data_IF_492842189428
#
_entry.id   IF_492842189428
#
_cell.length_a   1.000
_cell.length_b   1.000
_cell.length_c   1.000
_cell.angle_alpha   90.00
_cell.angle_beta   90.00
_cell.angle_gamma   90.00
#
_symmetry.space_group_name_H-M   'P 1'
#
loop_
_entity.id
_entity.type
_entity.pdbx_description
1 polymer ?
#
# COMPACT_ATOMS: atom_id res chain seq x y z
N UNK A 1 -0.41 -4.16 -40.25
CA UNK A 1 -0.61 -3.81 -38.31
C UNK A 1 0.46 -2.83 -38.20
N UNK A 2 0.27 -1.68 -37.69
CA UNK A 2 1.20 -0.28 -37.26
C UNK A 2 1.50 -1.08 -35.96
N UNK A 3 3.61 -0.82 -36.00
CA UNK A 3 4.01 -1.34 -34.79
C UNK A 3 3.84 -0.79 -33.56
N UNK A 4 4.30 -1.86 -32.96
CA UNK A 4 3.64 -1.17 -31.22
C UNK A 4 4.73 0.38 -31.09
N UNK A 5 4.08 1.47 -30.66
CA UNK A 5 4.51 2.77 -30.37
C UNK A 5 5.90 2.85 -29.48
N UNK A 6 6.31 1.69 -28.46
CA UNK A 6 7.43 1.30 -28.05
C UNK A 6 8.54 1.13 -28.99
N UNK A 7 8.13 0.66 -30.46
CA UNK A 7 9.15 0.52 -31.68
C UNK A 7 9.67 1.87 -32.20
N UNK A 8 8.52 2.58 -32.27
CA UNK A 8 8.87 3.58 -32.96
C UNK A 8 9.95 4.88 -31.61
N UNK A 9 9.03 4.86 -30.74
CA UNK A 9 10.03 5.68 -29.35
C UNK A 9 11.53 5.40 -29.26
N UNK A 10 11.36 3.84 -29.27
CA UNK A 10 13.00 3.78 -28.97
C UNK A 10 13.54 3.14 -30.49
N UNK A 11 12.93 3.50 -31.01
CA UNK A 11 14.02 2.67 -32.48
C UNK A 11 15.04 1.56 -32.66
N UNK A 12 15.98 2.04 -33.48
CA UNK A 12 17.48 1.25 -33.27
C UNK A 12 17.83 0.89 -31.77
N UNK A 13 17.47 1.48 -30.69
CA UNK A 13 17.48 1.31 -29.26
C UNK A 13 16.86 0.24 -28.87
N UNK A 14 16.01 -0.14 -29.10
CA UNK A 14 15.35 -1.83 -29.23
C UNK A 14 16.01 -2.93 -30.01
N UNK A 15 17.13 -3.11 -29.35
CA UNK A 15 17.80 -4.12 -30.00
C UNK A 15 18.12 -5.62 -29.23
N UNK A 16 17.04 -5.43 -28.46
CA UNK A 16 16.53 -7.37 -27.72
C UNK A 16 14.79 -6.85 -27.62
N UNK A 17 13.95 -7.89 -27.80
CA UNK A 17 12.87 -8.04 -27.27
C UNK A 17 12.71 -7.44 -25.97
N UNK A 18 11.63 -6.64 -25.65
CA UNK A 18 11.12 -6.70 -24.15
C UNK A 18 9.92 -6.88 -23.86
N UNK A 19 10.22 -7.77 -22.62
CA UNK A 19 8.87 -8.46 -22.34
C UNK A 19 8.05 -7.29 -21.53
N UNK A 20 6.89 -6.91 -21.46
CA UNK A 20 5.92 -6.69 -20.09
C UNK A 20 5.02 -8.10 -19.67
N UNK A 21 5.07 -7.36 -18.67
CA UNK A 21 4.92 -9.02 -17.45
C UNK A 21 3.63 -7.96 -16.34
N UNK A 22 2.91 -9.31 -16.06
CA UNK A 22 1.55 -8.95 -15.16
C UNK A 22 1.17 -9.62 -14.69
N UNK A 23 1.48 -10.16 -12.98
CA UNK A 23 0.86 -10.95 -12.08
C UNK A 23 -0.29 -11.16 -11.89
N UNK A 24 -1.42 -12.36 -11.30
CA UNK A 24 -2.16 -12.17 -10.33
C UNK A 24 -2.28 -13.56 -9.84
N UNK A 25 -2.24 -13.31 -8.57
CA UNK A 25 -1.73 -14.16 -7.64
C UNK A 25 -2.48 -14.68 -6.52
N UNK A 26 -2.67 -15.25 -5.33
CA UNK A 26 -3.48 -15.67 -4.46
C UNK A 26 -3.16 -14.89 -3.52
N UNK A 27 -2.04 -14.05 -3.43
CA UNK A 27 -1.83 -12.61 -2.16
C UNK A 27 -0.48 -12.72 -2.71
N UNK A 28 0.33 -11.34 -1.17
CA UNK A 28 1.14 -10.86 -1.53
C UNK A 28 2.85 -11.57 -1.17
N UNK A 29 2.44 -12.88 -0.67
CA UNK A 29 3.35 -13.29 -0.29
C UNK A 29 4.53 -13.86 -1.05
N UNK A 30 5.61 -13.38 -1.25
CA UNK A 30 6.18 -14.48 -2.21
C UNK A 30 6.98 -15.66 -1.59
N UNK A 31 6.94 -15.74 -0.42
CA UNK A 31 7.13 -17.38 0.51
C UNK A 31 5.78 -18.75 -0.19
N UNK A 32 4.77 -17.66 0.22
CA UNK A 32 3.68 -18.63 0.96
C UNK A 32 2.42 -18.50 -0.51
N UNK A 33 2.24 -17.64 -1.51
CA UNK A 33 1.34 -17.23 -2.33
C UNK A 33 2.00 -18.12 -3.70
N UNK A 34 1.15 -18.35 -4.35
CA UNK A 34 1.05 -18.72 -6.30
C UNK A 34 0.53 -17.70 -7.27
N UNK A 35 1.40 -18.31 -8.19
CA UNK A 35 0.45 -17.15 -9.75
C UNK A 35 -0.25 -18.33 -10.05
N UNK A 36 -1.49 -17.33 -10.07
CA UNK A 36 -2.84 -17.51 -10.70
C UNK A 36 -2.90 -17.37 -12.02
N UNK A 37 -2.53 -16.47 -12.65
CA UNK A 37 -2.50 -15.95 -14.13
C UNK A 37 -0.98 -15.19 -13.92
N UNK A 38 -0.77 -15.35 -15.41
CA UNK A 38 0.58 -14.10 -16.66
C UNK A 38 0.31 -13.64 -17.22
N UNK A 39 -0.05 -12.06 -17.68
CA UNK A 39 -0.20 -11.97 -19.30
C UNK A 39 1.10 -11.49 -19.41
N UNK A 40 1.80 -11.81 -20.59
CA UNK A 40 2.54 -10.78 -21.59
C UNK A 40 2.72 -10.28 -22.89
N UNK A 41 3.17 -8.83 -22.53
CA UNK A 41 3.49 -8.69 -23.94
C UNK A 41 4.74 -8.15 -24.44
N UNK A 42 5.14 -8.91 -25.39
CA UNK A 42 6.76 -9.33 -26.07
C UNK A 42 7.06 -8.19 -27.22
N UNK A 43 7.39 -6.83 -27.04
CA UNK A 43 8.15 -5.83 -28.34
C UNK A 43 9.23 -6.73 -28.81
N UNK A 44 9.11 -6.83 -30.40
CA UNK A 44 10.21 -7.05 -30.57
C UNK A 44 11.20 -5.98 -31.37
N UNK A 45 12.47 -5.84 -32.24
CA UNK A 45 13.48 -5.02 -32.28
C UNK A 45 12.69 -4.95 -33.70
N UNK A 46 12.14 -5.51 -34.80
CA UNK A 46 11.56 -5.28 -35.93
C UNK A 46 10.04 -4.98 -35.62
N UNK A 47 9.75 -4.73 -34.60
CA UNK A 47 8.35 -3.94 -34.47
C UNK A 47 7.50 -5.05 -34.14
N UNK A 48 7.08 -6.26 -34.51
CA UNK A 48 5.96 -7.50 -34.06
C UNK A 48 6.24 -7.23 -32.50
N UNK A 49 4.73 -8.12 -32.53
CA UNK A 49 4.18 -7.87 -31.04
C UNK A 49 3.73 -9.38 -31.38
N UNK A 50 4.18 -9.77 -29.67
CA UNK A 50 3.26 -11.13 -29.45
C UNK A 50 2.68 -10.95 -28.36
N UNK A 51 1.48 -11.39 -28.16
CA UNK A 51 0.84 -11.77 -26.80
C UNK A 51 0.55 -12.50 -26.10
N UNK A 52 0.39 -12.41 -24.79
CA UNK A 52 -0.06 -14.47 -24.12
C UNK A 52 -0.83 -14.21 -22.78
N UNK A 53 -1.41 -14.39 -22.55
CA UNK A 53 -2.56 -14.57 -20.85
C UNK A 53 -2.34 -15.99 -21.08
N UNK A 54 -2.01 -16.10 -19.94
CA UNK A 54 -2.13 -17.89 -19.51
C UNK A 54 -2.62 -17.70 -17.79
N UNK A 55 -3.52 -18.52 -16.90
CA UNK A 55 -4.14 -19.03 -16.02
C UNK A 55 -3.41 -20.47 -15.81
N UNK A 56 -3.02 -20.69 -14.41
CA UNK A 56 -2.13 -21.49 -13.60
C UNK A 56 -3.06 -22.22 -12.25
N UNK A 57 -3.75 -23.32 -12.58
CA UNK A 57 -4.10 -24.16 -11.20
C UNK A 57 -2.83 -23.77 -9.90
N UNK A 58 -3.33 -22.85 -9.06
CA UNK A 58 -2.15 -22.63 -7.75
C UNK A 58 -1.97 -23.99 -7.28
N UNK A 59 -3.25 -24.83 -7.05
CA UNK A 59 -2.91 -25.84 -6.42
C UNK A 59 -2.92 -25.35 -4.59
N UNK A 60 -3.53 -24.44 -4.57
CA UNK A 60 -4.04 -23.78 -3.24
C UNK A 60 -5.62 -23.35 -3.17
N UNK A 61 -6.11 -23.11 -2.47
CA UNK A 61 -7.34 -21.85 -2.43
C UNK A 61 -6.67 -20.82 -2.57
N UNK A 62 -7.66 -20.35 -3.71
CA UNK A 62 -7.36 -18.96 -3.87
C UNK A 62 -8.19 -17.92 -2.51
N UNK A 63 -7.72 -16.89 -1.59
CA UNK A 63 -8.00 -16.26 -0.79
C UNK A 63 -8.77 -15.56 -1.33
N UNK A 64 -10.46 -15.08 -0.97
CA UNK A 64 -11.70 -14.31 -1.50
C UNK A 64 -11.55 -12.84 -1.32
N UNK A 65 -10.28 -12.75 -0.90
CA UNK A 65 -9.68 -10.91 -1.08
C UNK A 65 -9.13 -10.88 -2.37
N UNK A 66 -8.32 -12.18 -2.54
CA UNK A 66 -7.08 -12.33 -3.93
C UNK A 66 -8.09 -12.32 -5.07
N UNK A 67 -9.81 -13.18 -4.73
CA UNK A 67 -10.49 -13.30 -6.02
C UNK A 67 -11.51 -11.66 -6.44
N UNK A 68 -11.33 -11.20 -5.31
CA UNK A 68 -12.09 -9.97 -4.88
C UNK A 68 -11.30 -9.46 -5.75
N UNK A 69 -9.98 -9.18 -5.96
CA UNK A 69 -8.85 -7.90 -6.94
C UNK A 69 -9.19 -8.48 -7.94
N UNK A 70 -8.85 -9.78 -8.62
CA UNK A 70 -8.44 -9.89 -9.95
C UNK A 70 -9.78 -10.74 -10.57
N UNK A 71 -10.85 -11.37 -10.14
CA UNK A 71 -11.72 -11.49 -10.08
C UNK A 71 -11.75 -12.90 -10.82
N UNK A 72 -10.61 -13.75 -10.40
CA UNK A 72 -10.32 -14.91 -10.74
C UNK A 72 -10.66 -16.11 -9.33
N UNK A 73 -11.50 -17.00 -9.55
CA UNK A 73 -12.03 -18.20 -8.72
C UNK A 73 -11.39 -19.62 -8.85
N UNK A 74 -11.53 -20.58 -7.81
CA UNK A 74 -10.89 -21.86 -8.09
C UNK A 74 -11.29 -22.60 -8.93
N UNK A 75 -13.00 -22.00 -9.18
CA UNK A 75 -13.22 -22.57 -10.56
C UNK A 75 -12.66 -22.45 -11.78
N UNK A 76 -12.49 -21.68 -11.95
CA UNK A 76 -11.83 -20.87 -13.01
C UNK A 76 -10.61 -21.43 -13.57
N UNK A 77 -9.66 -21.91 -12.49
CA UNK A 77 -8.95 -22.41 -12.48
C UNK A 77 -8.47 -23.68 -12.49
N UNK A 78 -9.64 -24.66 -12.35
CA UNK A 78 -9.40 -25.91 -11.53
C UNK A 78 -8.55 -26.86 -12.68
N UNK A 79 -9.23 -26.61 -14.03
CA UNK A 79 -8.60 -27.65 -15.09
C UNK A 79 -7.52 -27.13 -15.49
N UNK A 80 -6.89 -26.19 -15.17
CA UNK A 80 -5.56 -25.10 -15.55
C UNK A 80 -4.59 -26.09 -15.54
N UNK A 81 -3.65 -25.96 -16.02
CA UNK A 81 -2.07 -26.29 -15.85
C UNK A 81 -1.65 -25.96 -14.34
N UNK A 82 -0.62 -26.82 -13.63
CA UNK A 82 0.02 -25.38 -12.19
C UNK A 82 1.60 -25.16 -13.01
N UNK A 83 1.78 -24.21 -12.28
CA UNK A 83 2.73 -23.11 -13.43
C UNK A 83 4.67 -24.28 -13.52
N UNK A 84 4.45 -25.15 -12.78
CA UNK A 84 5.85 -26.09 -13.08
C UNK A 84 5.38 -26.99 -14.22
N UNK A 85 4.53 -27.22 -14.86
CA UNK A 85 4.52 -28.23 -16.09
C UNK A 85 4.44 -26.88 -17.76
N UNK A 86 3.96 -25.64 -17.51
CA UNK A 86 4.80 -24.41 -18.12
C UNK A 86 6.14 -24.04 -17.95
N UNK A 87 6.35 -23.97 -17.21
CA UNK A 87 7.89 -22.97 -16.61
C UNK A 87 8.72 -23.63 -17.97
N UNK A 88 9.19 -24.56 -17.96
CA UNK A 88 9.93 -24.37 -18.59
C UNK A 88 10.42 -23.85 -20.21
N UNK A 89 8.51 -23.90 -20.89
CA UNK A 89 8.61 -23.21 -22.25
C UNK A 89 8.41 -21.71 -22.10
N UNK A 90 7.67 -21.31 -20.72
CA UNK A 90 7.79 -19.93 -20.40
C UNK A 90 9.31 -19.51 -20.22
N UNK A 91 10.09 -20.05 -19.37
CA UNK A 91 11.44 -19.51 -19.67
C UNK A 91 12.13 -19.15 -20.82
N UNK A 92 12.08 -20.40 -21.71
CA UNK A 92 12.53 -20.64 -23.65
C UNK A 92 11.56 -18.93 -24.08
N UNK A 93 10.46 -18.97 -23.97
CA UNK A 93 9.77 -17.48 -24.70
C UNK A 93 10.63 -16.34 -24.20
N UNK A 94 10.87 -16.37 -22.25
CA UNK A 94 11.39 -15.09 -22.00
C UNK A 94 12.92 -14.57 -22.28
N UNK A 95 13.38 -16.12 -22.41
CA UNK A 95 14.79 -15.53 -22.09
C UNK A 95 15.61 -15.19 -22.99
N UNK A 96 15.22 -14.41 -24.01
CA UNK A 96 15.67 -13.57 -25.06
C UNK A 96 15.51 -12.07 -24.95
N UNK A 97 14.55 -11.71 -23.59
CA UNK A 97 13.41 -10.66 -23.57
C UNK A 97 14.59 -9.89 -22.19
N UNK A 98 14.49 -8.69 -22.47
CA UNK A 98 14.51 -7.56 -21.00
C UNK A 98 13.35 -7.82 -20.68
N UNK A 99 13.39 -7.04 -19.46
CA UNK A 99 11.54 -7.46 -18.95
C UNK A 99 11.21 -6.11 -18.25
N UNK A 100 10.32 -5.80 -18.68
CA UNK A 100 9.20 -4.48 -18.33
C UNK A 100 8.15 -4.68 -17.61
N UNK A 101 7.28 -3.77 -16.97
CA UNK A 101 6.26 -4.10 -16.08
C UNK A 101 6.04 -2.35 -15.06
N UNK A 102 5.32 -2.53 -14.47
CA UNK A 102 4.62 -1.68 -13.60
C UNK A 102 4.50 -2.09 -11.96
N UNK A 103 5.83 -1.20 -11.19
CA UNK A 103 6.42 -1.75 -9.76
C UNK A 103 6.84 -3.80 -10.13
N UNK A 104 7.42 -3.54 -11.38
CA UNK A 104 7.83 -5.17 -11.62
C UNK A 104 8.89 -5.18 -10.38
N UNK A 105 9.43 -4.58 -10.65
CA UNK A 105 10.86 -5.05 -9.07
C UNK A 105 10.88 -5.19 -8.34
N UNK A 106 9.62 -4.70 -7.60
CA UNK A 106 8.80 -4.98 -6.21
C UNK A 106 8.33 -6.23 -5.49
N UNK A 107 7.28 -6.69 -7.06
CA UNK A 107 6.16 -7.67 -7.02
C UNK A 107 6.42 -8.93 -8.20
N UNK A 108 6.15 -8.68 -9.44
CA UNK A 108 5.72 -9.42 -10.15
C UNK A 108 7.04 -10.25 -10.17
N UNK A 109 8.22 -9.44 -10.89
CA UNK A 109 9.50 -10.35 -11.20
C UNK A 109 9.95 -11.40 -9.88
N UNK A 110 10.24 -10.41 -8.61
CA UNK A 110 10.22 -11.43 -7.34
C UNK A 110 9.60 -12.65 -7.17
N UNK A 111 8.09 -12.74 -7.80
CA UNK A 111 7.45 -13.54 -7.52
C UNK A 111 7.60 -14.60 -8.64
N UNK A 112 7.83 -14.34 -10.02
CA UNK A 112 7.81 -15.05 -11.45
C UNK A 112 9.45 -15.87 -10.66
N UNK A 113 10.07 -15.23 -10.04
CA UNK A 113 11.32 -16.21 -9.99
C UNK A 113 11.43 -16.81 -9.12
N UNK A 114 10.77 -16.81 -8.02
CA UNK A 114 10.07 -17.61 -6.70
C UNK A 114 9.95 -18.88 -7.39
N UNK A 115 8.49 -18.94 -8.32
CA UNK A 115 8.01 -19.56 -8.82
C UNK A 115 8.70 -20.69 -9.76
N UNK A 116 9.45 -20.07 -10.80
CA UNK A 116 10.41 -20.39 -11.28
C UNK A 116 11.40 -21.28 -10.53
N UNK A 117 11.90 -21.03 -9.31
CA UNK A 117 12.55 -21.71 -8.71
C UNK A 117 12.16 -22.76 -7.89
N UNK A 118 10.72 -22.60 -7.53
CA UNK A 118 9.72 -24.27 -7.25
C UNK A 118 9.22 -24.88 -8.50
N UNK A 119 9.52 -24.89 -9.49
CA UNK A 119 9.58 -25.41 -10.61
C UNK A 119 11.01 -25.96 -10.96
N UNK A 120 12.02 -25.91 -9.97
CA UNK A 120 13.59 -26.09 -10.51
C UNK A 120 14.23 -25.42 -11.70
N UNK A 121 13.44 -24.64 -11.98
CA UNK A 121 14.25 -24.22 -13.25
C UNK A 121 15.03 -22.43 -12.09
N UNK A 122 16.12 -21.79 -12.81
CA UNK A 122 16.95 -21.12 -12.47
C UNK A 122 17.01 -19.91 -13.75
N UNK A 123 15.70 -18.92 -13.24
CA UNK A 123 15.59 -17.62 -14.15
C UNK A 123 16.35 -16.48 -13.34
N UNK A 124 17.77 -16.44 -14.61
CA UNK A 124 18.65 -15.27 -14.16
C UNK A 124 18.23 -14.03 -14.66
N UNK A 125 17.81 -13.00 -14.21
CA UNK A 125 17.51 -11.65 -14.29
C UNK A 125 18.83 -10.84 -14.52
N UNK A 126 20.09 -11.34 -13.91
CA UNK A 126 21.14 -10.48 -13.87
C UNK A 126 21.95 -10.34 -15.09
N UNK A 127 21.74 -10.91 -16.94
CA UNK A 127 22.17 -10.13 -17.88
C UNK A 127 20.84 -9.47 -18.49
N UNK A 128 19.61 -9.11 -17.54
CA UNK A 128 18.24 -8.83 -18.39
C UNK A 128 18.39 -6.84 -17.85
N UNK A 129 18.02 -6.01 -18.74
CA UNK A 129 17.54 -4.96 -18.55
C UNK A 129 16.18 -5.15 -17.59
N UNK A 130 16.41 -4.79 -16.86
CA UNK A 130 14.95 -3.87 -16.29
C UNK A 130 13.92 -2.90 -16.19
N UNK A 131 12.82 -2.95 -16.67
CA UNK A 131 12.83 -1.63 -16.83
C UNK A 131 11.35 -1.56 -15.97
N UNK A 132 11.38 -0.21 -15.09
CA UNK A 132 10.26 -0.12 -14.09
C UNK A 132 9.73 0.80 -14.36
N UNK A 133 8.16 0.71 -15.04
CA UNK A 133 7.40 1.69 -15.51
C UNK A 133 6.67 3.15 -14.19
N UNK A 134 7.04 2.37 -13.37
CA UNK A 134 6.12 2.86 -12.28
C UNK A 134 7.38 3.98 -11.61
N UNK A 135 8.58 3.29 -11.61
CA UNK A 135 9.60 3.99 -10.85
C UNK A 135 9.71 5.60 -11.82
N UNK A 136 9.89 5.36 -13.80
CA UNK A 136 9.84 6.27 -14.42
C UNK A 136 8.78 7.54 -13.88
N UNK A 137 7.79 6.94 -14.11
CA UNK A 137 6.31 7.66 -13.67
C UNK A 137 6.20 8.56 -12.24
N UNK A 138 7.21 7.74 -11.12
CA UNK A 138 7.43 8.65 -10.20
C UNK A 138 8.15 9.97 -9.97
N UNK A 139 9.33 9.36 -10.70
CA UNK A 139 10.66 10.46 -11.07
C UNK A 139 10.22 11.57 -12.16
N UNK A 140 9.19 11.18 -12.95
CA UNK A 140 8.74 12.28 -13.92
C UNK A 140 7.76 12.97 -13.31
N UNK A 141 6.86 12.51 -12.84
CA UNK A 141 5.77 13.18 -12.24
C UNK A 141 5.20 13.21 -10.60
N UNK A 142 6.62 14.27 -10.12
CA UNK A 142 6.81 14.26 -8.29
C UNK A 142 5.64 14.46 -8.09
N UNK A 143 4.92 14.27 -6.73
CA UNK A 143 4.02 14.79 -5.92
C UNK A 143 4.21 15.87 -4.69
N UNK A 144 4.89 16.59 -5.41
CA UNK A 144 5.53 18.06 -4.34
C UNK A 144 4.49 19.03 -4.81
N UNK A 145 5.06 20.47 -3.67
CA UNK A 145 4.04 21.62 -4.35
C UNK A 145 4.69 22.19 -5.61
N UNK A 146 5.97 22.07 -5.94
CA UNK A 146 6.72 22.07 -7.48
C UNK A 146 6.08 21.55 -8.61
N UNK A 147 5.25 20.75 -8.33
CA UNK A 147 5.04 19.80 -9.48
C UNK A 147 3.31 20.10 -9.11
N UNK A 148 2.96 20.27 -8.15
CA UNK A 148 1.37 21.12 -8.25
C UNK A 148 1.90 22.73 -8.84
N UNK A 149 2.29 23.14 -8.41
CA UNK A 149 2.42 24.91 -8.76
C UNK A 149 2.49 24.74 -10.52
N UNK A 150 3.56 24.03 -11.32
CA UNK A 150 3.53 23.51 -12.25
C UNK A 150 1.80 23.34 -13.00
N UNK A 151 1.60 21.92 -12.92
CA UNK A 151 0.20 21.45 -12.68
C UNK A 151 -0.77 22.65 -12.96
N UNK A 152 -0.85 23.08 -11.97
CA UNK A 152 -2.28 23.91 -11.44
C UNK A 152 -2.26 25.67 -12.14
N UNK A 153 -0.93 25.90 -12.40
CA UNK A 153 -0.57 27.45 -12.01
C UNK A 153 0.13 27.80 -13.55
N UNK A 154 0.68 26.45 -13.62
CA UNK A 154 1.80 27.02 -14.98
C UNK A 154 3.17 27.65 -14.56
N UNK A 155 3.33 27.24 -14.05
CA UNK A 155 4.40 28.02 -13.01
C UNK A 155 5.88 27.24 -12.56
N UNK A 156 6.74 27.47 -12.60
CA UNK A 156 7.75 27.18 -11.19
C UNK A 156 7.96 28.00 -10.74
N UNK A 157 7.94 28.29 -8.71
CA UNK A 157 8.22 28.75 -7.94
C UNK A 157 9.57 29.17 -8.02
N UNK A 158 10.04 30.77 -8.54
CA UNK A 158 10.90 31.65 -8.68
C UNK A 158 12.23 31.31 -7.40
N UNK A 159 11.23 31.36 -6.23
CA UNK A 159 11.52 31.67 -4.78
C UNK A 159 11.22 30.65 -3.82
N UNK A 160 11.13 29.34 -4.64
CA UNK A 160 10.82 27.91 -3.64
C UNK A 160 11.84 28.11 -2.42
N UNK A 161 11.37 27.46 -1.17
CA UNK A 161 12.47 27.22 0.10
C UNK A 161 11.98 28.47 1.08
N UNK A 162 11.59 29.69 0.66
CA UNK A 162 11.01 30.21 1.93
C UNK A 162 9.47 30.01 2.35
N UNK A 163 9.51 29.88 3.42
CA UNK A 163 7.80 29.56 4.20
C UNK A 163 6.88 29.92 4.08
N UNK A 164 7.05 31.44 3.69
CA UNK A 164 6.40 32.38 2.69
C UNK A 164 5.35 32.14 1.62
N UNK A 165 6.42 31.82 0.55
CA UNK A 165 6.27 32.03 -0.82
C UNK A 165 5.73 30.58 -0.51
N UNK A 166 6.31 29.42 -0.27
CA UNK A 166 5.97 28.54 -0.29
C UNK A 166 4.31 28.07 -0.03
N UNK A 167 3.67 29.16 1.58
CA UNK A 167 2.20 29.36 1.69
C UNK A 167 1.23 29.92 0.71
N UNK A 168 1.81 30.87 0.12
CA UNK A 168 0.77 31.89 -1.05
C UNK A 168 1.07 30.62 -2.06
N UNK A 169 2.25 29.92 -2.94
CA UNK A 169 1.88 28.82 -3.78
C UNK A 169 0.65 28.32 -3.20
N UNK A 170 0.75 27.46 -2.20
CA UNK A 170 0.16 26.23 -1.40
C UNK A 170 -1.65 27.00 -1.67
N UNK A 171 -1.93 28.49 -1.64
CA UNK A 171 -3.07 29.13 -1.36
C UNK A 171 -3.37 29.01 -3.08
N UNK A 172 -2.58 29.45 -3.67
CA UNK A 172 -2.90 29.80 -5.42
C UNK A 172 -3.12 28.36 -5.71
N UNK A 173 -2.66 27.23 -5.53
CA UNK A 173 -2.97 26.04 -6.11
C UNK A 173 -4.36 25.41 -5.46
N UNK A 174 -4.66 25.60 -4.23
CA UNK A 174 -5.88 25.26 -3.38
C UNK A 174 -7.04 26.00 -4.48
N UNK A 175 -6.88 27.40 -4.77
CA UNK A 175 -7.84 28.43 -5.65
C UNK A 175 -7.95 27.59 -6.99
N UNK A 176 -7.03 27.13 -7.55
CA UNK A 176 -6.98 26.53 -9.07
C UNK A 176 -7.95 25.21 -8.50
N UNK A 177 -7.00 24.34 -7.46
CA UNK A 177 -8.31 23.20 -7.33
C UNK A 177 -9.41 23.24 -7.61
N UNK A 178 -10.10 24.31 -7.04
CA UNK A 178 -11.26 24.23 -6.29
C UNK A 178 -12.16 25.10 -7.40
N UNK A 179 -11.13 26.06 -8.84
CA UNK A 179 -11.56 26.17 -10.15
C UNK A 179 -12.08 24.97 -11.13
N UNK A 180 -11.00 24.12 -10.97
CA UNK A 180 -10.71 22.82 -11.56
C UNK A 180 -11.79 21.84 -11.47
N UNK A 181 -12.17 21.79 -10.13
CA UNK A 181 -12.65 20.02 -9.55
C UNK A 181 -14.12 21.24 -9.06
N UNK A 182 -15.36 20.52 -10.27
CA UNK A 182 -16.47 21.33 -9.72
C UNK A 182 -17.49 20.20 -8.45
N UNK A 183 -16.37 19.65 -8.52
CA UNK A 183 -17.17 18.29 -7.41
C UNK A 183 -16.83 18.44 -6.08
N UNK A 184 -15.80 19.49 -6.18
CA UNK A 184 -15.41 19.62 -4.78
C UNK A 184 -16.20 20.69 -3.43
N UNK A 185 -16.07 20.05 -2.48
CA UNK A 185 -16.93 21.08 -1.82
C UNK A 185 -16.96 22.61 -1.56
N UNK A 186 -17.72 23.39 -1.09
CA UNK A 186 -17.51 24.87 -1.28
C UNK A 186 -17.64 25.54 -0.05
N UNK A 187 -17.61 24.61 0.85
CA UNK A 187 -17.55 25.67 2.62
C UNK A 187 -16.23 24.35 2.87
N UNK A 188 -15.63 24.66 4.29
CA UNK A 188 -14.35 24.50 4.98
C UNK A 188 -15.29 23.21 5.46
N UNK A 189 -15.78 23.16 5.70
CA UNK A 189 -16.53 21.68 7.07
C UNK A 189 -16.48 20.65 5.64
N UNK A 190 -16.72 21.09 4.43
CA UNK A 190 -16.72 19.75 3.90
C UNK A 190 -15.50 19.49 2.93
N UNK A 191 -14.46 20.58 2.93
CA UNK A 191 -13.22 20.46 2.45
C UNK A 191 -12.46 19.69 3.58
N UNK A 192 -12.76 20.09 4.66
CA UNK A 192 -11.69 19.14 5.99
C UNK A 192 -12.34 17.56 5.98
N UNK A 193 -13.80 17.16 5.86
CA UNK A 193 -14.30 15.87 5.70
C UNK A 193 -13.60 15.20 4.19
N UNK A 194 -13.37 15.69 3.42
CA UNK A 194 -12.80 15.42 2.02
C UNK A 194 -11.28 14.56 2.49
N UNK A 195 -10.81 16.08 2.85
CA UNK A 195 -9.36 15.13 3.62
C UNK A 195 -9.07 14.45 3.86
N UNK A 196 -10.27 14.12 5.42
CA UNK A 196 -9.89 13.07 6.55
C UNK A 196 -10.53 12.14 5.69
N UNK A 197 -11.06 12.07 5.14
CA UNK A 197 -12.13 10.81 4.04
C UNK A 197 -10.85 9.73 3.43
N UNK A 198 -9.79 11.08 3.09
CA UNK A 198 -9.01 10.08 2.68
C UNK A 198 -7.44 10.12 3.52
N UNK A 199 -7.35 10.90 4.42
CA UNK A 199 -6.19 10.76 5.33
C UNK A 199 -6.69 11.37 6.52
N UNK A 200 -7.29 10.74 7.58
CA UNK A 200 -7.65 11.83 8.84
C UNK A 200 -6.08 12.17 9.80
N UNK A 201 -6.58 13.18 10.36
CA UNK A 201 -5.36 13.29 11.33
C UNK A 201 -5.71 13.13 12.35
N UNK A 202 -4.46 12.48 13.03
CA UNK A 202 -4.28 11.57 14.08
C UNK A 202 -3.02 12.61 14.75
N UNK A 203 -3.36 12.56 15.93
CA UNK A 203 -2.48 13.01 16.70
C UNK A 203 -1.55 12.36 17.22
N UNK A 204 -0.52 12.47 17.77
CA UNK A 204 0.76 10.67 18.60
C UNK A 204 0.30 10.25 19.34
N UNK A 205 -1.08 11.00 20.24
CA UNK A 205 -1.96 10.36 20.96
C UNK A 205 -2.87 9.13 20.16
N UNK A 206 -3.44 9.84 19.32
CA UNK A 206 -4.32 9.20 18.68
C UNK A 206 -3.56 8.10 18.15
N UNK A 207 -2.42 8.21 17.34
CA UNK A 207 -1.70 6.78 16.88
C UNK A 207 -1.19 6.09 17.51
N UNK A 208 -1.18 6.16 19.45
CA UNK A 208 -1.12 5.66 20.70
C UNK A 208 -2.13 4.67 21.10
N UNK A 209 -3.17 5.49 21.21
CA UNK A 209 -4.12 4.72 22.20
C UNK A 209 -5.65 4.95 21.05
N UNK A 210 -6.56 4.40 20.97
CA UNK A 210 -8.10 4.56 20.38
C UNK A 210 -9.12 4.43 22.10
N UNK A 211 -10.46 4.28 21.64
CA UNK A 211 -10.93 4.24 23.25
C UNK A 211 -12.23 3.36 22.81
N UNK A 212 -12.15 2.16 23.38
CA UNK A 212 -13.14 1.23 23.39
C UNK A 212 -14.74 1.77 23.78
N UNK A 213 -15.62 0.83 23.38
CA UNK A 213 -17.15 0.88 23.76
C UNK A 213 -17.45 1.10 25.24
N UNK A 214 -16.58 1.02 26.37
CA UNK A 214 -16.53 1.75 27.49
C UNK A 214 -15.61 3.36 27.93
N UNK A 215 -15.28 3.52 26.61
CA UNK A 215 -14.35 4.69 26.67
C UNK A 215 -12.93 4.55 27.18
N UNK A 216 -12.70 3.46 27.64
CA UNK A 216 -11.46 3.11 28.12
C UNK A 216 -10.31 3.25 26.57
N UNK A 217 -9.18 3.53 27.23
CA UNK A 217 -7.93 3.20 26.60
C UNK A 217 -6.95 2.51 26.14
N UNK A 218 -7.00 2.03 24.80
CA UNK A 218 -6.78 1.10 24.38
C UNK A 218 -5.43 1.04 23.32
N UNK A 219 -4.37 0.41 23.45
CA UNK A 219 -3.16 0.46 22.54
C UNK A 219 -3.75 -0.13 21.09
N UNK A 220 -3.31 1.36 20.25
CA UNK A 220 -3.25 0.73 18.88
C UNK A 220 -1.83 0.28 18.16
N UNK A 221 -1.24 0.70 18.44
CA UNK A 221 0.64 -0.24 18.15
C UNK A 221 1.45 -0.31 19.44
N UNK A 222 2.28 -0.80 18.81
CA UNK A 222 3.62 -1.89 19.98
C UNK A 222 3.06 -2.45 20.36
N UNK A 223 3.84 -3.46 21.37
CA UNK A 223 3.32 -4.70 21.63
C UNK A 223 2.24 -5.12 22.47
N UNK A 224 1.75 -4.45 22.50
CA UNK A 224 0.39 -4.16 23.69
C UNK A 224 -0.75 -4.19 22.43
N UNK A 225 -0.87 -3.82 21.42
CA UNK A 225 -1.90 -3.42 20.57
C UNK A 225 -2.79 -4.54 20.75
N UNK A 226 -4.24 -3.66 21.16
CA UNK A 226 -5.27 -3.93 21.42
C UNK A 226 -5.91 -4.52 23.34
N UNK A 227 -4.55 -4.23 24.17
CA UNK A 227 -4.58 -3.95 25.10
C UNK A 227 -5.37 -3.15 25.96
N UNK A 228 -5.93 -2.82 27.04
CA UNK A 228 -6.57 -1.63 27.55
C UNK A 228 -5.23 -0.96 28.61
N UNK A 229 -4.76 0.21 28.48
CA UNK A 229 -3.86 0.81 29.43
C UNK A 229 -4.11 0.66 30.51
N UNK A 230 -4.91 0.42 30.92
CA UNK A 230 -5.63 0.59 32.58
C UNK A 230 -4.70 -1.39 33.22
N UNK A 231 -5.17 -2.51 32.31
CA UNK A 231 -4.54 -3.62 32.10
C UNK A 231 -2.88 -4.14 32.46
N UNK A 232 -2.41 -2.90 31.06
CA UNK A 232 -1.04 -2.77 31.51
C UNK A 232 -0.57 -2.20 32.70
N UNK A 233 -0.62 -0.92 33.43
CA UNK A 233 -0.86 -0.61 34.50
C UNK A 233 -0.65 -1.46 35.47
N UNK A 234 -1.66 -2.21 35.61
CA UNK A 234 -1.64 -3.33 36.91
C UNK A 234 -1.16 -4.37 36.91
N UNK A 235 -0.80 -4.78 35.03
CA UNK A 235 0.06 -6.50 35.65
C UNK A 235 1.39 -6.44 34.90
N UNK A 236 1.82 -5.33 34.18
CA UNK A 236 3.06 -5.30 33.17
C UNK A 236 3.18 -3.65 33.03
N UNK A 237 3.55 -2.85 34.56
CA UNK A 237 4.27 -1.61 34.58
C UNK A 237 5.48 -1.23 34.19
N UNK A 238 6.02 -1.93 34.23
CA UNK A 238 7.45 -1.69 33.68
C UNK A 238 7.53 -1.46 32.85
N UNK A 239 6.73 -1.89 31.35
CA UNK A 239 6.67 -1.26 29.70
C UNK A 239 6.19 -0.18 30.18
N UNK A 240 4.95 0.65 30.96
CA UNK A 240 4.87 1.75 31.23
C UNK A 240 5.66 2.98 31.60
N UNK A 241 6.71 2.37 32.39
CA UNK A 241 7.98 3.17 33.11
C UNK A 241 9.31 3.27 31.89
N UNK A 242 9.41 2.05 31.42
CA UNK A 242 10.09 2.52 30.26
C UNK A 242 8.99 3.68 29.23
N UNK A 243 7.93 3.31 28.54
CA UNK A 243 7.67 4.87 27.64
C UNK A 243 7.84 5.87 28.54
N UNK A 244 7.63 6.01 29.80
CA UNK A 244 8.10 7.59 30.85
C UNK A 244 9.07 7.86 30.79
N UNK A 245 10.33 6.80 29.95
CA UNK A 245 11.21 6.76 30.15
C UNK A 245 12.06 7.78 28.35
N UNK A 246 11.32 7.38 27.58
CA UNK A 246 11.49 7.82 26.39
C UNK A 246 11.40 8.95 26.17
N UNK A 247 12.94 9.43 25.55
CA UNK A 247 13.14 10.63 25.13
C UNK A 247 12.33 11.64 24.14
N UNK A 248 11.56 10.57 23.30
CA UNK A 248 11.06 11.35 22.33
C UNK A 248 9.69 11.02 22.32
N UNK A 249 9.22 10.39 23.53
CA UNK A 249 7.34 10.33 23.25
C UNK A 249 6.41 11.49 24.01
N UNK A 250 5.16 11.95 23.04
CA UNK A 250 4.96 12.74 23.06
C UNK A 250 4.21 13.13 24.31
N UNK A 251 4.25 14.25 25.10
CA UNK A 251 3.59 15.00 26.31
C UNK A 251 1.92 13.91 26.95
N UNK A 252 1.20 14.24 25.99
CA UNK A 252 -0.20 13.85 26.15
C UNK A 252 0.13 12.16 26.29
N UNK A 253 0.13 11.33 25.29
CA UNK A 253 0.81 9.64 25.75
C UNK A 253 1.49 9.42 27.02
N UNK A 254 2.34 10.19 27.71
CA UNK A 254 3.05 10.40 28.69
C UNK A 254 2.08 10.78 29.98
N UNK A 255 1.15 11.73 29.88
CA UNK A 255 0.18 11.76 30.81
C UNK A 255 -0.70 10.95 30.74
N UNK A 256 -1.11 10.12 29.99
CA UNK A 256 -2.32 9.26 29.98
C UNK A 256 -1.96 7.72 30.26
N UNK A 257 -0.41 7.53 30.00
CA UNK A 257 0.46 6.64 30.92
C UNK A 257 0.47 7.10 32.30
N UNK A 258 1.18 8.03 32.56
CA UNK A 258 1.11 8.36 34.33
C UNK A 258 -0.04 8.11 35.10
N UNK A 259 -1.46 8.93 34.33
CA UNK A 259 -2.53 8.80 35.23
C UNK A 259 -2.74 6.82 35.29
N UNK A 260 -2.76 6.26 34.31
CA UNK A 260 -2.67 5.02 34.32
C UNK A 260 -2.30 4.38 35.79
N UNK A 261 -0.75 4.80 35.28
CA UNK A 261 -0.16 3.91 36.56
C UNK A 261 -0.02 4.03 38.30
N UNK A 262 -0.67 5.78 38.44
CA UNK A 262 -1.18 6.21 39.30
C UNK A 262 -2.87 6.07 39.53
N UNK A 263 -3.76 5.15 38.90
CA UNK A 263 -5.09 5.15 39.18
C UNK A 263 -5.13 4.22 40.44
N UNK A 264 -5.91 4.11 40.97
CA UNK A 264 -6.27 3.65 42.30
C UNK A 264 -6.70 2.23 41.86
N UNK A 265 -5.64 0.81 42.12
CA UNK A 265 -6.41 -0.61 42.13
C UNK A 265 -7.70 -0.70 42.33
N UNK A 266 -8.24 -1.05 41.93
CA UNK A 266 -9.66 -1.33 42.16
C UNK A 266 -9.88 -2.40 42.84
N UNK A 267 -10.45 -2.34 44.18
CA UNK A 267 -10.61 -3.60 45.27
C UNK A 267 -11.30 -4.39 44.62
N UNK A 268 -10.98 -5.08 44.53
CA UNK A 268 -11.50 -6.80 44.49
C UNK A 268 -12.51 -7.43 44.88
N UNK A 269 -12.71 -6.63 46.25
CA UNK A 269 -13.37 -6.86 47.13
C UNK A 269 -14.83 -5.94 47.65
N UNK A 270 -15.28 -5.13 46.79
CA UNK A 270 -15.94 -4.19 46.53
C UNK A 270 -16.67 -4.77 45.57
N UNK A 271 -18.31 -5.50 46.03
CA UNK A 271 -19.36 -5.61 44.82
C UNK A 271 -19.53 -4.56 44.00
N UNK A 272 -19.92 -4.60 42.59
CA UNK A 272 -20.09 -3.19 41.90
C UNK A 272 -22.05 -2.75 42.72
N UNK A 273 -21.84 -1.28 42.81
CA UNK A 273 -23.21 -0.62 43.22
C UNK A 273 -24.18 -0.94 42.02
N UNK A 274 -25.26 -1.25 42.94
CA UNK A 274 -26.86 -1.82 41.99
C UNK A 274 -27.09 -0.79 40.77
N UNK A 275 -27.18 -1.10 39.82
CA UNK A 275 -27.65 -0.18 39.13
C UNK A 275 -29.04 0.10 39.27
N UNK A 276 -29.17 1.79 39.21
CA UNK A 276 -30.48 3.00 39.57
C UNK A 276 -31.50 2.26 39.25
N UNK A 277 -32.60 1.44 39.37
CA UNK A 277 -33.73 0.98 38.76
C UNK A 277 -34.28 1.83 37.98
N UNK A 278 -34.91 1.15 36.60
CA UNK A 278 -35.66 1.61 35.77
C UNK A 278 -36.68 3.21 36.83
N UNK A 279 -36.81 4.32 35.93
CA UNK A 279 -37.80 5.18 36.21
C UNK A 279 -38.83 4.86 36.54
N UNK A 280 -39.72 4.94 37.47
CA UNK A 280 -41.10 4.47 37.55
C UNK A 280 -41.87 5.40 35.99
N UNK A 281 -42.72 5.07 35.80
CA UNK A 281 -43.60 5.83 34.59
C UNK A 281 -44.97 5.97 35.27
N UNK A 282 -45.00 7.99 35.41
CA UNK A 282 -45.76 8.38 35.70
C UNK A 282 -46.31 9.22 34.47
#
# INVERSE_FOLDING_TARGET
MSAHPLHGALGSALDRPVCFLDLETTGLSLKHDRIVELAVLIVHPDGTVEERERRFNPEMPIPPEASRVHGITDADVADEAPFRQRARALAEVLDPCDLAGFNIRRFDLPMLITEFRRAGITFDVRSRRLIDVQLIFHREEPRDLTAAAQFYLGRTPEDAHTALADIRTSADVFAAQLLRYTHLPRDLDGLHRYCDDISPFETEFDRWFERDGEGALVFRRGKHRGRRLKDIAAQESDYLVWMLSAEDMDPEVLIAVEKALHAPVPDPTQEPLPLPGPPEAS
#
